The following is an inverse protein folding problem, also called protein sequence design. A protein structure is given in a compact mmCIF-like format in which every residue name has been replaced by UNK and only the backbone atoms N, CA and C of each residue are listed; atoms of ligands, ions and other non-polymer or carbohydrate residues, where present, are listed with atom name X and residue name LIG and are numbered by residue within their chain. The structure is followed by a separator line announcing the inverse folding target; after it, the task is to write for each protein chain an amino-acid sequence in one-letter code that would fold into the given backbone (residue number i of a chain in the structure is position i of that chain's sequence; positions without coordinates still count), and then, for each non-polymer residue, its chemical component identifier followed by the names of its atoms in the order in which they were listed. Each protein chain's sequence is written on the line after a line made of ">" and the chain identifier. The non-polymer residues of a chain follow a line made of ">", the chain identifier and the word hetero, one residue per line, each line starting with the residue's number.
data_IF_595027391333
#
_entry.id   IF_595027391333
#
_cell.length_a   1.000
_cell.length_b   1.000
_cell.length_c   1.000
_cell.angle_alpha   90.00
_cell.angle_beta   90.00
_cell.angle_gamma   90.00
#
_symmetry.space_group_name_H-M   'P 1'
#
loop_
_entity.id
_entity.type
_entity.pdbx_description
1 polymer ?
#
# COMPACT_ATOMS: atom_id res chain seq x y z
N UNK A 1 11.52 16.05 17.17
CA UNK A 1 11.47 16.08 15.55
C UNK A 1 12.98 16.11 14.73
N UNK A 2 12.72 14.69 13.65
CA UNK A 2 13.92 14.99 12.84
C UNK A 2 13.57 15.90 11.80
N UNK A 3 14.54 16.30 11.34
CA UNK A 3 15.03 17.08 10.34
C UNK A 3 16.19 16.41 9.47
N UNK A 4 15.39 16.93 8.11
CA UNK A 4 16.27 16.23 7.13
C UNK A 4 17.64 16.49 6.76
N UNK A 5 18.72 15.61 6.46
CA UNK A 5 19.89 15.74 6.18
C UNK A 5 20.01 16.41 4.94
N UNK A 6 21.03 17.49 5.22
CA UNK A 6 21.43 18.64 4.05
C UNK A 6 21.02 17.94 2.52
N UNK A 7 20.26 18.22 1.53
CA UNK A 7 20.34 17.94 0.15
C UNK A 7 19.04 16.88 0.00
N UNK A 8 18.95 16.39 0.90
CA UNK A 8 17.33 15.46 1.23
C UNK A 8 16.24 16.73 1.13
N UNK A 9 15.76 16.23 0.22
CA UNK A 9 14.18 16.94 -0.36
C UNK A 9 13.04 16.13 -0.02
N UNK A 10 11.67 16.60 -0.21
CA UNK A 10 10.34 15.94 -0.48
C UNK A 10 10.41 16.32 -1.93
N UNK A 11 9.65 15.10 -2.83
CA UNK A 11 10.03 14.83 -4.19
C UNK A 11 8.84 16.06 -4.89
N UNK A 12 7.82 16.52 -3.89
CA UNK A 12 7.09 17.65 -4.29
C UNK A 12 8.19 19.13 -4.44
N UNK A 13 8.85 19.58 -3.47
CA UNK A 13 9.56 20.15 -3.75
C UNK A 13 10.74 20.70 -5.14
N UNK A 14 11.03 18.84 -5.18
CA UNK A 14 12.23 18.73 -6.47
C UNK A 14 11.33 19.04 -7.86
N UNK A 15 10.00 18.71 -8.39
CA UNK A 15 8.92 19.00 -8.70
C UNK A 15 8.66 20.28 -8.88
N UNK A 16 8.22 21.43 -7.90
CA UNK A 16 8.55 22.85 -7.84
C UNK A 16 9.26 23.46 -8.73
N UNK A 17 10.82 23.21 -7.90
CA UNK A 17 12.26 23.87 -9.04
C UNK A 17 11.74 23.96 -10.26
N UNK A 18 11.10 22.50 -10.94
CA UNK A 18 10.78 22.65 -12.47
C UNK A 18 9.27 22.91 -12.80
N UNK A 19 8.77 23.59 -12.07
CA UNK A 19 7.55 24.51 -12.78
C UNK A 19 6.59 23.13 -12.05
N UNK A 20 6.40 22.42 -11.89
CA UNK A 20 4.81 21.46 -11.64
C UNK A 20 3.73 21.97 -10.41
N UNK A 21 3.10 22.05 -10.80
CA UNK A 21 2.30 22.19 -9.32
C UNK A 21 1.55 20.90 -8.62
N UNK A 22 1.75 20.85 -7.39
CA UNK A 22 1.92 19.92 -6.54
C UNK A 22 0.77 20.33 -5.58
N UNK A 23 -0.16 18.25 -5.98
CA UNK A 23 -1.72 18.24 -5.42
C UNK A 23 -1.29 16.85 -4.59
N UNK A 24 -2.09 17.30 -3.00
CA UNK A 24 -2.15 15.84 -2.23
C UNK A 24 -3.97 16.16 -2.03
N UNK A 25 -4.54 14.94 -3.59
CA UNK A 25 -5.65 15.26 -3.82
C UNK A 25 -6.40 14.65 -2.41
N UNK A 26 -7.60 15.52 -2.26
CA UNK A 26 -9.16 15.42 -1.03
C UNK A 26 -10.47 15.43 -1.96
N UNK A 27 -10.46 16.45 -2.65
CA UNK A 27 -11.74 16.37 -3.21
C UNK A 27 -11.97 16.52 -4.10
N UNK A 28 -12.74 16.10 -5.45
CA UNK A 28 -13.63 16.06 -6.52
C UNK A 28 -14.73 16.84 -6.53
N UNK A 29 -15.20 17.43 -7.40
CA UNK A 29 -16.55 18.57 -7.24
C UNK A 29 -17.24 18.31 -6.10
N UNK A 30 -16.81 18.71 -4.84
CA UNK A 30 -16.96 18.74 -3.60
C UNK A 30 -16.88 17.64 -2.84
N UNK A 31 -16.71 16.27 -3.78
CA UNK A 31 -16.91 15.50 -3.06
C UNK A 31 -15.74 14.62 -2.12
N UNK A 32 -15.45 13.89 -1.01
CA UNK A 32 -14.49 12.92 -0.83
C UNK A 32 -13.96 12.45 -1.89
N UNK A 33 -12.76 12.58 -2.26
CA UNK A 33 -12.20 11.00 -3.45
C UNK A 33 -10.90 10.56 -2.16
N UNK A 34 -9.95 11.07 -1.49
CA UNK A 34 -8.92 10.66 -1.10
C UNK A 34 -8.99 11.27 0.44
N UNK A 35 -8.13 10.59 1.19
CA UNK A 35 -7.94 11.15 2.80
C UNK A 35 -7.31 12.05 2.73
N UNK A 36 -6.21 12.65 1.96
CA UNK A 36 -5.09 13.77 1.67
C UNK A 36 -3.71 13.28 3.38
N UNK A 37 -3.83 12.20 3.39
CA UNK A 37 -2.96 11.26 4.40
C UNK A 37 -1.30 11.95 4.64
N UNK A 38 -0.63 12.48 5.33
CA UNK A 38 0.65 12.76 5.30
C UNK A 38 1.11 12.13 6.66
N UNK A 39 1.56 10.98 6.96
CA UNK A 39 2.67 10.31 7.74
C UNK A 39 4.04 10.80 7.89
N UNK A 40 4.19 12.01 8.10
CA UNK A 40 5.74 12.48 8.00
C UNK A 40 5.74 12.30 9.53
N UNK A 41 7.63 11.80 9.61
CA UNK A 41 7.94 11.48 10.74
C UNK A 41 9.23 12.70 10.74
N UNK A 42 9.42 13.44 9.80
CA UNK A 42 10.51 14.54 9.59
C UNK A 42 9.44 15.90 10.03
N UNK A 43 10.26 16.96 10.36
CA UNK A 43 9.97 18.35 10.10
C UNK A 43 9.98 18.55 8.74
N UNK A 44 8.82 19.07 8.29
CA UNK A 44 8.99 19.66 6.55
C UNK A 44 9.03 21.18 6.78
N UNK A 45 9.92 21.81 5.82
CA UNK A 45 10.53 23.25 5.98
C UNK A 45 9.35 23.75 4.69
N UNK A 46 8.42 24.50 4.78
CA UNK A 46 7.79 25.51 3.64
C UNK A 46 6.57 24.70 3.38
N UNK A 47 5.91 24.67 2.59
CA UNK A 47 4.52 24.13 2.05
C UNK A 47 4.85 22.87 1.30
N UNK A 48 4.14 21.70 1.57
CA UNK A 48 4.75 20.18 0.85
C UNK A 48 3.84 20.18 -0.25
N UNK A 49 2.37 20.48 -0.79
CA UNK A 49 1.79 20.14 -1.10
C UNK A 49 0.70 21.58 -2.10
N UNK A 50 0.59 22.46 -3.27
CA UNK A 50 0.38 23.54 -3.08
C UNK A 50 -1.05 23.73 -3.46
N UNK A 51 -1.89 22.43 -3.65
CA UNK A 51 -3.41 22.11 -3.20
C UNK A 51 -3.83 20.94 -2.95
N UNK A 52 -5.30 20.81 -3.08
CA UNK A 52 -5.75 19.30 -2.57
C UNK A 52 -6.86 19.30 -3.38
N UNK A 53 -7.27 20.06 -4.09
CA UNK A 53 -8.71 19.77 -4.88
C UNK A 53 -8.49 19.39 -6.15
N UNK A 54 -9.51 18.93 -6.82
CA UNK A 54 -9.14 18.22 -8.45
C UNK A 54 -8.99 19.44 -9.28
N UNK A 55 -9.96 20.65 -8.84
CA UNK A 55 -10.41 21.59 -10.34
C UNK A 55 -8.89 22.25 -10.39
N UNK A 56 -8.32 22.34 -9.51
CA UNK A 56 -6.85 22.99 -9.44
C UNK A 56 -6.00 22.64 -10.78
N UNK A 57 -6.46 21.18 -11.07
CA UNK A 57 -5.12 20.72 -11.49
C UNK A 57 -5.52 20.87 -12.88
N UNK A 58 -6.52 21.64 -14.06
CA UNK A 58 -6.70 21.66 -15.12
C UNK A 58 -5.62 23.55 -15.74
N UNK A 59 -5.99 24.14 -14.90
CA UNK A 59 -5.44 25.56 -14.71
C UNK A 59 -3.74 26.26 -13.71
N UNK A 60 -3.58 24.36 -13.66
CA UNK A 60 -2.07 24.01 -12.98
C UNK A 60 -1.11 23.37 -13.73
N UNK A 61 -0.94 23.08 -15.26
CA UNK A 61 -0.24 22.28 -16.09
C UNK A 61 1.17 23.06 -16.06
N UNK A 62 2.70 22.09 -15.88
CA UNK A 62 2.21 20.80 -15.53
C UNK A 62 2.31 20.18 -13.72
N UNK A 63 1.39 19.34 -13.98
CA UNK A 63 1.13 18.98 -12.08
C UNK A 63 1.54 17.34 -11.89
N UNK A 64 1.67 17.36 -10.83
CA UNK A 64 1.89 16.20 -9.37
C UNK A 64 0.72 15.96 -8.71
N UNK A 65 0.25 15.23 -8.43
CA UNK A 65 -1.01 14.68 -8.00
C UNK A 65 -0.72 13.56 -7.13
N UNK A 66 -0.88 13.48 -5.79
CA UNK A 66 -1.24 12.34 -5.19
C UNK A 66 -2.62 11.78 -4.45
N UNK A 67 -3.23 11.02 -4.37
CA UNK A 67 -4.07 10.66 -3.69
C UNK A 67 -3.82 8.98 -3.41
N UNK A 68 -4.50 9.56 -1.68
CA UNK A 68 -4.99 8.51 -0.82
C UNK A 68 -6.28 7.58 -0.94
N UNK A 69 -7.12 6.60 -1.72
CA UNK A 69 -7.78 5.99 -1.24
C UNK A 69 -8.39 5.76 -0.18
N UNK A 70 -9.84 5.90 0.29
CA UNK A 70 -10.22 6.06 1.58
C UNK A 70 -11.00 4.51 1.68
N UNK A 71 -11.32 3.96 0.77
CA UNK A 71 -11.94 2.74 0.96
C UNK A 71 -11.02 1.48 1.56
N UNK A 72 -9.90 1.33 0.70
CA UNK A 72 -9.11 0.14 1.52
C UNK A 72 -8.17 0.53 2.93
N UNK A 73 -8.28 2.08 3.32
CA UNK A 73 -8.25 1.73 4.67
C UNK A 73 -8.65 1.18 5.70
N UNK A 74 -8.11 0.15 6.64
CA UNK A 74 -9.47 -0.96 6.74
C UNK A 74 -10.01 0.21 8.30
N UNK A 75 -10.87 0.24 8.35
CA UNK A 75 -11.59 1.41 9.10
C UNK A 75 -12.63 0.33 9.99
N UNK A 76 -12.35 -0.33 10.98
CA UNK A 76 -13.02 -1.35 11.57
C UNK A 76 -13.88 -1.23 12.77
N UNK A 77 -13.35 0.70 13.32
CA UNK A 77 -13.93 1.00 14.46
C UNK A 77 -14.51 2.44 14.19
N UNK A 78 -15.34 2.57 15.16
CA UNK A 78 -15.65 3.85 15.14
C UNK A 78 -14.93 5.05 15.53
N UNK A 79 -14.32 5.70 14.79
CA UNK A 79 -13.71 6.88 15.23
C UNK A 79 -13.77 7.80 16.77
N UNK A 80 -14.61 8.05 16.83
CA UNK A 80 -14.99 8.42 18.19
C UNK A 80 -15.13 7.29 19.67
N UNK A 81 -15.70 6.21 19.51
CA UNK A 81 -15.58 5.40 20.42
C UNK A 81 -14.17 4.69 20.73
N UNK A 82 -13.79 4.05 19.79
CA UNK A 82 -12.20 3.20 20.09
C UNK A 82 -12.88 1.87 20.44
N UNK A 83 -14.15 1.78 21.10
CA UNK A 83 -14.30 0.60 22.11
C UNK A 83 -15.20 -0.55 21.48
N UNK A 84 -15.89 -0.49 20.39
CA UNK A 84 -17.08 -1.37 19.54
C UNK A 84 -16.70 -1.35 17.85
N UNK A 85 -16.14 -2.84 17.95
CA UNK A 85 -16.31 -3.50 16.25
C UNK A 85 -17.34 -2.50 15.54
N UNK A 86 -17.28 -2.04 14.49
CA UNK A 86 -18.37 -0.98 13.69
C UNK A 86 -18.89 -2.61 13.16
N UNK A 87 -20.01 -3.06 13.62
CA UNK A 87 -20.92 -4.10 13.06
C UNK A 87 -21.53 -3.75 11.88
N UNK A 88 -21.79 -2.26 11.95
CA UNK A 88 -22.44 -1.33 10.82
C UNK A 88 -21.31 -0.82 10.29
N UNK A 89 -21.85 -0.57 8.88
CA UNK A 89 -20.75 0.77 8.26
C UNK A 89 -22.20 1.77 8.42
N UNK A 90 -21.56 2.77 9.19
CA UNK A 90 -22.48 3.94 9.09
C UNK A 90 -21.95 4.87 8.41
N UNK A 91 -21.16 4.96 7.64
CA UNK A 91 -20.77 5.88 6.52
C UNK A 91 -21.52 6.20 5.18
N UNK A 92 -21.31 7.39 4.79
CA UNK A 92 -21.68 7.63 3.62
C UNK A 92 -20.92 6.78 2.15
N UNK A 93 -20.14 5.83 2.48
CA UNK A 93 -19.91 4.88 1.56
C UNK A 93 -20.50 3.45 1.59
N UNK A 94 -21.32 3.41 1.45
CA UNK A 94 -22.42 2.31 0.95
C UNK A 94 -21.77 1.45 -0.26
N UNK A 95 -20.48 0.91 0.02
CA UNK A 95 -20.24 -0.43 -0.81
C UNK A 95 -21.09 -0.99 -1.43
N UNK A 96 -21.28 -0.99 -3.13
CA UNK A 96 -22.12 -2.82 -3.35
C UNK A 96 -21.51 -3.38 -2.67
N UNK A 97 -22.63 -4.19 -2.22
CA UNK A 97 -21.89 -5.59 -1.48
C UNK A 97 -22.01 -6.69 -2.67
N UNK A 98 -20.95 -7.21 -3.43
CA UNK A 98 -20.48 -7.77 -4.32
C UNK A 98 -20.26 -9.07 -3.85
N UNK A 99 -19.49 -9.30 -2.37
CA UNK A 99 -19.24 -10.40 -1.71
C UNK A 99 -20.23 -10.81 -0.41
N UNK A 100 -19.97 -11.98 -0.49
CA UNK A 100 -20.86 -11.90 0.88
C UNK A 100 -20.42 -13.25 1.98
N UNK A 101 -20.90 -13.22 3.18
CA UNK A 101 -19.60 -14.32 4.23
C UNK A 101 -19.65 -15.66 3.45
N UNK A 102 -21.25 -15.96 3.24
CA UNK A 102 -20.93 -17.08 2.40
C UNK A 102 -20.70 -17.75 1.03
N UNK A 103 -20.33 -17.06 -0.16
CA UNK A 103 -19.65 -16.85 -1.15
C UNK A 103 -18.47 -16.54 -0.98
N UNK A 104 -17.61 -15.96 -0.09
CA UNK A 104 -16.17 -16.20 0.19
C UNK A 104 -15.18 -17.22 0.71
N UNK A 105 -13.79 -16.93 -0.14
CA UNK A 105 -13.24 -18.26 0.71
C UNK A 105 -11.74 -17.67 0.92
N UNK A 106 -11.91 -17.36 2.18
CA UNK A 106 -10.62 -16.82 2.64
C UNK A 106 -9.32 -17.71 2.69
N UNK A 107 -7.89 -17.06 2.38
CA UNK A 107 -7.13 -18.19 3.07
C UNK A 107 -6.88 -18.84 3.43
N UNK A 108 -6.37 -20.32 3.17
CA UNK A 108 -6.21 -21.20 4.42
C UNK A 108 -5.47 -21.50 5.45
N UNK A 109 -4.80 -20.30 5.79
CA UNK A 109 -3.78 -19.96 7.12
C UNK A 109 -5.29 -19.09 7.95
N UNK A 110 -6.23 -18.82 7.34
CA UNK A 110 -7.57 -18.43 8.06
C UNK A 110 -8.00 -19.14 8.96
N UNK A 111 -8.37 -19.50 9.90
CA UNK A 111 -9.75 -19.93 10.72
C UNK A 111 -11.28 -20.39 9.53
N UNK A 112 -11.88 -21.31 9.72
CA UNK A 112 -12.66 -21.02 9.18
C UNK A 112 -13.89 -20.89 9.93
N UNK A 113 -14.82 -19.16 9.98
CA UNK A 113 -15.45 -19.13 11.15
C UNK A 113 -16.17 -17.83 10.20
N UNK A 114 -17.17 -17.96 10.93
CA UNK A 114 -18.22 -16.44 10.13
C UNK A 114 -17.56 -15.27 10.48
N UNK A 115 -17.23 -15.11 11.35
CA UNK A 115 -16.17 -13.61 11.74
C UNK A 115 -15.03 -13.45 10.70
N UNK A 116 -14.44 -14.39 10.67
CA UNK A 116 -13.43 -14.48 9.03
C UNK A 116 -13.70 -14.22 7.81
N UNK A 117 -14.76 -14.93 7.61
CA UNK A 117 -15.87 -14.67 6.38
C UNK A 117 -16.29 -13.29 6.25
N UNK A 118 -17.10 -12.98 7.05
CA UNK A 118 -17.67 -11.64 7.30
C UNK A 118 -16.34 -10.50 6.90
N UNK A 119 -15.38 -10.19 7.89
CA UNK A 119 -14.18 -9.36 7.67
C UNK A 119 -13.45 -9.79 6.08
N UNK A 120 -13.82 -10.78 5.48
CA UNK A 120 -13.12 -11.08 3.78
C UNK A 120 -14.01 -10.52 3.16
N UNK A 121 -15.62 -11.11 3.43
CA UNK A 121 -16.43 -9.89 2.48
C UNK A 121 -16.37 -8.82 2.75
N UNK A 122 -16.10 -8.23 3.34
CA UNK A 122 -15.73 -6.68 4.32
C UNK A 122 -14.70 -6.26 3.17
N UNK A 123 -14.01 -6.99 3.29
CA UNK A 123 -12.50 -6.50 2.95
C UNK A 123 -12.67 -6.92 0.92
N UNK A 124 -13.34 -7.36 0.77
CA UNK A 124 -13.29 -7.52 -0.49
C UNK A 124 -14.36 -6.76 -1.68
N UNK A 125 -15.39 -6.26 -0.65
CA UNK A 125 -16.10 -4.88 -0.59
C UNK A 125 -15.89 -3.66 -0.92
N UNK A 126 -14.90 -3.53 -0.29
CA UNK A 126 -13.83 -1.86 0.26
C UNK A 126 -12.85 -2.29 -1.07
N UNK A 127 -12.10 -3.37 -1.91
CA UNK A 127 -11.31 -3.32 -2.92
C UNK A 127 -12.21 -2.85 -4.16
N UNK A 128 -13.55 -3.47 -3.88
CA UNK A 128 -14.41 -2.97 -5.75
C UNK A 128 -14.85 -2.00 -5.04
N UNK A 129 -15.09 -0.92 -3.66
CA UNK A 129 -15.00 0.07 -3.58
C UNK A 129 -14.58 1.25 -4.28
N UNK A 130 -13.04 1.07 -3.80
CA UNK A 130 -11.88 1.67 -4.53
C UNK A 130 -12.05 1.56 -5.68
N UNK A 131 -12.05 0.58 -6.87
CA UNK A 131 -12.20 0.54 -7.76
C UNK A 131 -13.11 1.28 -8.76
N UNK A 132 -14.06 1.73 -8.26
CA UNK A 132 -14.91 2.87 -8.53
C UNK A 132 -14.88 3.99 -8.18
N UNK A 133 -14.23 4.44 -7.57
CA UNK A 133 -13.49 5.65 -6.66
C UNK A 133 -12.61 5.60 -8.11
N UNK A 134 -11.26 4.98 -8.59
CA UNK A 134 -10.80 4.96 -9.49
C UNK A 134 -11.04 5.21 -10.91
N UNK A 135 -12.44 4.30 -10.97
CA UNK A 135 -12.75 4.54 -12.37
C UNK A 135 -13.51 6.31 -12.26
N UNK A 136 -14.05 6.73 -11.22
CA UNK A 136 -14.60 7.70 -11.44
C UNK A 136 -13.36 9.24 -11.80
N UNK A 137 -12.28 8.99 -10.95
CA UNK A 137 -11.23 10.03 -11.48
C UNK A 137 -10.46 9.35 -12.94
N UNK A 138 -10.50 8.49 -13.49
CA UNK A 138 -10.29 8.12 -15.21
C UNK A 138 -11.49 8.82 -15.38
N UNK A 139 -12.11 8.79 -15.36
CA UNK A 139 -13.03 9.29 -16.15
C UNK A 139 -13.81 10.86 -16.21
N UNK A 140 -12.89 11.59 -15.06
CA UNK A 140 -12.51 12.82 -14.87
C UNK A 140 -11.70 13.44 -15.70
N UNK A 141 -10.39 12.53 -15.57
CA UNK A 141 -9.02 12.91 -16.38
C UNK A 141 -9.42 12.93 -17.66
N UNK A 142 -10.43 12.54 -17.90
CA UNK A 142 -11.17 11.90 -19.93
C UNK A 142 -11.60 13.55 -19.91
N UNK A 143 -12.84 13.60 -19.02
CA UNK A 143 -13.46 15.19 -19.35
C UNK A 143 -13.16 15.96 -19.33
N UNK A 144 -12.11 16.14 -18.17
CA UNK A 144 -11.11 17.52 -18.04
C UNK A 144 -10.08 17.70 -19.45
N UNK A 145 -10.14 16.57 -20.16
CA UNK A 145 -9.12 16.54 -21.36
C UNK A 145 -7.79 16.20 -20.73
N UNK A 146 -7.86 15.71 -20.05
CA UNK A 146 -6.30 15.81 -18.97
C UNK A 146 -5.41 14.18 -19.70
N UNK A 147 -6.69 13.36 -20.22
CA UNK A 147 -6.46 11.84 -20.28
C UNK A 147 -5.07 11.61 -21.30
N UNK A 148 -5.17 12.69 -22.27
CA UNK A 148 -3.99 12.12 -23.22
C UNK A 148 -2.50 12.66 -23.10
N UNK A 149 -2.47 13.33 -22.23
CA UNK A 149 -0.99 13.99 -21.36
C UNK A 149 -0.94 13.61 -19.69
N UNK A 150 -1.73 13.31 -19.41
CA UNK A 150 -1.22 12.31 -17.55
C UNK A 150 -0.81 10.81 -17.75
N UNK A 151 0.28 10.66 -17.00
CA UNK A 151 0.73 9.48 -16.82
C UNK A 151 0.00 8.89 -15.59
N UNK A 152 -0.63 7.90 -15.18
CA UNK A 152 -1.25 7.20 -14.13
C UNK A 152 -0.57 6.14 -13.50
N UNK A 153 -0.17 6.24 -12.39
CA UNK A 153 0.27 5.29 -11.55
C UNK A 153 -0.44 4.81 -10.17
N UNK A 154 -1.73 3.48 -10.26
CA UNK A 154 -1.74 3.02 -9.37
C UNK A 154 -1.10 1.91 -8.91
N UNK A 155 -1.10 1.92 -7.33
CA UNK A 155 -0.08 0.98 -6.34
C UNK A 155 -0.83 1.08 -5.20
N UNK A 156 -0.70 -0.26 -3.99
CA UNK A 156 -0.89 -0.56 -3.07
C UNK A 156 0.41 -0.20 -2.30
N UNK A 157 0.20 0.48 -1.28
CA UNK A 157 1.45 0.91 -0.50
C UNK A 157 1.77 -0.17 0.73
N UNK A 158 1.04 -1.20 1.06
CA UNK A 158 1.07 -1.98 1.70
C UNK A 158 0.61 -3.63 1.35
N UNK A 159 0.44 -4.69 1.75
CA UNK A 159 -0.56 -5.71 1.86
C UNK A 159 -2.10 -5.50 2.92
N UNK A 160 -2.65 -6.44 2.72
CA UNK A 160 -3.58 -6.76 3.69
C UNK A 160 -3.10 -6.83 5.08
N UNK A 161 -4.04 -6.42 6.16
CA UNK A 161 -3.98 -6.60 7.62
C UNK A 161 -4.23 -8.02 7.81
N UNK A 162 -3.67 -8.40 8.90
CA UNK A 162 -3.91 -9.75 9.92
C UNK A 162 -4.43 -11.02 8.84
N UNK A 163 -3.74 -12.29 8.94
CA UNK A 163 -2.54 -12.45 9.25
C UNK A 163 -1.27 -12.29 8.25
N UNK A 164 -0.07 -12.28 8.41
CA UNK A 164 0.96 -12.39 7.54
C UNK A 164 0.98 -11.19 6.55
N UNK A 165 0.29 -10.15 6.62
CA UNK A 165 -0.16 -9.01 5.44
C UNK A 165 1.30 -7.80 5.83
N UNK A 166 0.01 -6.41 6.61
CA UNK A 166 0.88 -5.31 6.65
C UNK A 166 1.58 -5.78 8.04
N UNK A 167 2.61 -5.37 8.06
CA UNK A 167 4.09 -4.84 9.37
C UNK A 167 4.61 -6.40 9.11
N UNK A 168 4.98 -7.51 8.44
CA UNK A 168 5.21 -8.68 7.83
C UNK A 168 5.84 -9.06 6.82
N UNK A 169 7.01 -9.51 7.00
CA UNK A 169 7.88 -9.37 5.43
C UNK A 169 7.71 -10.58 4.84
N UNK A 170 6.48 -10.91 4.68
CA UNK A 170 5.79 -11.82 3.66
C UNK A 170 5.38 -11.20 2.48
N UNK A 171 4.96 -11.90 0.93
CA UNK A 171 4.79 -11.47 -0.07
C UNK A 171 3.20 -11.02 0.35
N UNK A 172 2.73 -11.54 1.17
CA UNK A 172 1.15 -11.23 1.92
C UNK A 172 1.38 -9.77 1.96
N UNK A 173 2.21 -9.16 2.50
CA UNK A 173 2.70 -8.07 2.84
C UNK A 173 2.95 -6.88 2.05
N UNK A 174 4.11 -7.64 1.02
CA UNK A 174 4.72 -6.73 0.79
C UNK A 174 5.11 -6.33 -0.90
N UNK A 175 4.04 -7.59 -1.33
CA UNK A 175 3.27 -7.87 -2.83
C UNK A 175 2.58 -7.13 -3.23
N UNK A 176 2.92 -5.96 -3.36
CA UNK A 176 1.64 -4.83 -3.89
C UNK A 176 1.33 -5.02 -5.53
N UNK A 177 -0.31 -4.56 -6.02
CA UNK A 177 -0.43 -4.15 -7.11
C UNK A 177 -0.15 -2.68 -7.37
N UNK A 178 0.38 -2.76 -8.82
CA UNK A 178 1.13 -1.71 -9.52
C UNK A 178 0.70 -1.57 -10.84
N UNK A 179 -0.19 -0.57 -11.38
CA UNK A 179 -0.17 -0.59 -12.19
C UNK A 179 0.26 0.68 -13.43
N UNK A 180 0.51 1.00 -14.30
CA UNK A 180 0.78 2.38 -14.71
C UNK A 180 0.60 2.61 -16.24
N UNK A 181 -0.32 3.59 -16.20
CA UNK A 181 -0.98 3.79 -17.68
C UNK A 181 -0.15 5.35 -18.18
N UNK A 182 0.54 4.65 -19.75
CA UNK A 182 0.63 6.09 -20.63
C UNK A 182 0.14 6.36 -20.95
N UNK A 183 0.06 7.57 -21.17
CA UNK A 183 -1.08 8.36 -22.30
C UNK A 183 -0.41 8.32 -23.37
N UNK A 184 -1.50 8.42 -24.40
CA UNK A 184 -1.67 8.55 -26.09
C UNK A 184 -1.04 9.92 -26.26
N UNK A 185 -1.23 10.99 -26.34
CA UNK A 185 -0.55 12.04 -26.37
C UNK A 185 1.42 12.63 -26.30
N UNK A 186 1.90 11.37 -25.47
CA UNK A 186 2.98 11.32 -25.70
C UNK A 186 3.63 9.74 -26.08
N UNK A 187 5.04 9.93 -26.92
CA UNK A 187 5.77 8.94 -27.34
C UNK A 187 6.38 8.10 -25.88
N UNK A 188 5.38 6.79 -26.24
CA UNK A 188 6.05 5.84 -24.99
C UNK A 188 6.96 5.26 -25.31
N UNK A 189 7.78 5.31 -24.00
CA UNK A 189 9.28 4.80 -23.81
C UNK A 189 9.45 3.51 -24.13
N UNK A 190 10.84 3.06 -24.55
CA UNK A 190 11.06 2.09 -25.26
C UNK A 190 10.38 0.57 -24.43
N UNK A 191 10.59 0.62 -22.67
CA UNK A 191 10.73 -0.23 -21.97
C UNK A 191 9.28 -0.36 -21.84
N UNK A 192 8.44 0.73 -22.23
CA UNK A 192 6.60 0.95 -21.94
C UNK A 192 5.64 -0.62 -22.89
N UNK A 193 5.15 -1.71 -22.54
CA UNK A 193 4.13 -2.24 -23.34
C UNK A 193 2.94 -2.00 -22.82
N UNK A 194 2.35 -1.17 -23.43
CA UNK A 194 0.77 -1.64 -23.11
C UNK A 194 -0.05 -2.64 -23.16
N UNK A 195 -1.06 -3.43 -21.90
CA UNK A 195 -1.29 -4.81 -21.77
C UNK A 195 0.02 -6.12 -21.76
N UNK A 196 0.92 -5.71 -21.12
CA UNK A 196 1.59 -6.49 -20.81
C UNK A 196 2.00 -6.74 -19.31
N UNK A 197 2.28 -7.86 -18.28
CA UNK A 197 2.35 -8.04 -16.97
C UNK A 197 4.07 -8.12 -17.34
N UNK A 198 4.97 -7.23 -16.14
CA UNK A 198 6.06 -7.10 -15.95
C UNK A 198 6.45 -8.16 -14.81
N UNK A 199 7.66 -9.08 -14.88
CA UNK A 199 7.83 -9.83 -13.88
C UNK A 199 9.25 -9.51 -13.25
N UNK A 200 9.34 -7.96 -13.37
CA UNK A 200 10.38 -7.36 -13.10
C UNK A 200 10.80 -7.33 -11.32
N UNK A 201 11.65 -7.18 -10.73
CA UNK A 201 11.79 -6.91 -9.59
C UNK A 201 11.74 -5.07 -9.10
N UNK A 202 10.94 -4.78 -8.76
CA UNK A 202 10.30 -3.46 -8.21
C UNK A 202 10.06 -3.11 -6.65
N UNK A 203 10.82 -2.22 -6.03
CA UNK A 203 10.37 -1.88 -4.81
C UNK A 203 9.76 -0.20 -4.83
N UNK A 204 9.00 -0.13 -3.89
CA UNK A 204 8.29 0.85 -3.93
C UNK A 204 9.11 2.32 -3.75
N UNK A 205 10.22 2.21 -3.14
CA UNK A 205 11.24 3.45 -3.15
C UNK A 205 11.66 3.81 -4.16
N UNK A 206 11.51 2.89 -5.75
CA UNK A 206 11.69 3.49 -7.01
C UNK A 206 10.58 4.25 -7.67
N UNK A 207 9.58 4.27 -7.12
CA UNK A 207 8.23 5.63 -7.78
C UNK A 207 8.86 7.06 -7.59
N UNK A 208 9.30 7.40 -6.60
CA UNK A 208 10.26 8.96 -6.37
C UNK A 208 10.79 8.69 -7.42
N UNK A 209 12.07 7.81 -7.43
CA UNK A 209 13.09 7.91 -8.99
C UNK A 209 12.16 8.24 -9.95
N UNK A 210 11.14 7.41 -10.13
CA UNK A 210 11.02 6.98 -11.27
C UNK A 210 9.82 8.24 -12.19
N UNK A 211 9.27 8.66 -10.86
CA UNK A 211 8.29 10.28 -11.19
C UNK A 211 9.08 11.53 -11.29
N UNK A 212 10.45 11.55 -10.10
CA UNK A 212 11.47 12.57 -11.56
C UNK A 212 11.49 12.21 -12.39
N UNK A 213 11.94 11.16 -12.96
CA UNK A 213 12.80 10.85 -14.37
C UNK A 213 11.54 10.94 -15.03
N UNK A 214 10.28 11.02 -15.13
CA UNK A 214 9.20 11.21 -16.05
C UNK A 214 9.19 13.04 -15.85
N UNK A 215 9.84 13.67 -15.16
CA UNK A 215 9.66 15.27 -14.80
C UNK A 215 11.18 15.44 -16.04
N UNK A 216 11.75 14.42 -16.01
CA UNK A 216 13.49 14.94 -16.58
C UNK A 216 13.95 15.14 -15.61
N UNK A 217 14.15 14.66 -14.05
CA UNK A 217 14.89 15.08 -13.18
C UNK A 217 15.60 14.47 -12.88
N UNK A 218 17.10 14.22 -13.36
CA UNK A 218 17.90 13.29 -12.86
C UNK A 218 17.98 12.77 -11.45
N UNK A 219 17.72 11.86 -10.92
CA UNK A 219 18.23 10.83 -9.97
C UNK A 219 19.35 11.20 -8.53
N UNK A 220 18.81 12.29 -8.09
CA UNK A 220 19.46 12.46 -6.83
C UNK A 220 21.00 11.79 -6.38
N UNK A 221 22.04 11.75 -5.75
CA UNK A 221 22.85 11.25 -5.57
C UNK A 221 22.48 10.94 -3.52
N UNK A 222 22.58 9.62 -3.63
CA UNK A 222 22.00 9.32 -2.66
C UNK A 222 21.15 8.51 -2.16
N UNK A 223 19.79 8.57 -3.65
CA UNK A 223 18.71 8.14 -3.67
C UNK A 223 18.98 6.59 -3.52
N UNK A 224 18.43 5.76 -3.31
CA UNK A 224 18.58 4.55 -3.12
C UNK A 224 17.25 3.58 -4.41
N UNK A 225 16.38 4.15 -4.49
CA UNK A 225 15.24 3.96 -5.78
C UNK A 225 16.06 3.78 -6.76
N UNK A 226 15.58 3.41 -7.81
CA UNK A 226 15.86 3.23 -9.49
C UNK A 226 14.72 4.22 -10.51
N UNK A 227 15.26 4.31 -11.49
CA UNK A 227 14.37 4.83 -12.47
C UNK A 227 14.07 3.36 -12.81
N UNK A 228 12.87 2.61 -13.06
CA UNK A 228 11.88 1.35 -13.87
C UNK A 228 11.51 1.57 -14.94
N UNK A 229 11.14 2.76 -15.34
CA UNK A 229 10.24 3.15 -16.15
C UNK A 229 10.70 4.42 -16.97
N UNK A 230 10.51 5.05 -18.23
CA UNK A 230 10.79 6.19 -18.87
C UNK A 230 12.44 5.97 -19.46
N UNK A 231 12.89 7.20 -20.03
CA UNK A 231 13.99 7.40 -21.11
C UNK A 231 15.53 7.26 -19.57
N UNK A 232 15.07 7.67 -18.35
CA UNK A 232 16.36 7.90 -18.08
C UNK A 232 16.75 6.00 -16.56
N UNK A 233 16.10 5.53 -17.31
CA UNK A 233 16.11 4.10 -16.43
C UNK A 233 17.54 3.52 -16.15
N UNK A 234 17.62 3.40 -15.03
CA UNK A 234 18.84 2.47 -14.64
C UNK A 234 18.82 0.78 -14.63
N UNK A 235 19.93 0.39 -14.04
CA UNK A 235 20.08 -1.05 -14.17
C UNK A 235 18.70 -1.82 -13.34
N UNK A 236 18.61 -2.59 -13.76
CA UNK A 236 17.38 -3.73 -13.50
C UNK A 236 17.90 -3.97 -12.15
N UNK A 237 16.71 -4.25 -11.13
CA UNK A 237 17.00 -4.03 -9.37
C UNK A 237 16.82 -6.48 -9.75
N UNK A 238 17.80 -6.79 -9.10
CA UNK A 238 18.12 -8.34 -8.91
C UNK A 238 17.20 -8.80 -7.92
N UNK A 239 17.54 -7.49 -6.35
CA UNK A 239 16.84 -7.74 -5.15
C UNK A 239 16.17 -6.80 -4.73
N UNK A 240 15.32 -7.29 -3.44
CA UNK A 240 14.40 -5.99 -2.79
C UNK A 240 14.70 -6.56 -1.83
N UNK A 241 14.71 -5.34 -0.79
CA UNK A 241 15.08 -5.76 0.21
C UNK A 241 13.64 -5.49 1.45
N UNK A 242 13.60 -5.83 2.41
CA UNK A 242 12.68 -5.42 3.82
C UNK A 242 13.32 -5.94 4.73
N UNK A 243 12.75 -5.05 6.00
CA UNK A 243 12.97 -5.24 6.94
C UNK A 243 11.92 -4.68 8.09
N UNK A 244 11.62 -5.41 9.53
CA UNK A 244 11.23 -5.22 10.63
C UNK A 244 12.02 -4.94 11.46
N UNK A 245 11.98 -3.93 12.76
CA UNK A 245 12.30 -3.94 13.79
C UNK A 245 11.81 -3.63 15.18
N UNK A 246 9.82 -3.29 14.73
CA UNK A 246 9.37 -3.21 15.59
C UNK A 246 7.80 -3.57 14.86
N UNK A 247 6.95 -3.31 15.75
CA UNK A 247 5.25 -2.56 15.44
C UNK A 247 4.68 -2.27 16.65
N UNK A 248 4.78 -0.99 16.64
CA UNK A 248 4.23 -0.53 17.79
C UNK A 248 5.11 -0.69 18.94
N UNK A 249 4.34 -1.08 19.85
CA UNK A 249 4.87 -1.29 21.17
C UNK A 249 5.87 -3.19 21.12
N UNK A 250 6.11 -3.62 20.09
CA UNK A 250 6.68 -4.97 20.20
C UNK A 250 7.70 -4.88 19.45
N UNK A 251 9.31 -5.23 20.06
CA UNK A 251 10.02 -5.14 19.03
C UNK A 251 10.06 -6.57 18.28
N UNK A 252 10.17 -6.53 17.38
CA UNK A 252 11.02 -7.73 16.97
C UNK A 252 12.18 -7.62 16.05
N UNK A 253 12.87 -8.26 14.86
CA UNK A 253 14.31 -8.01 14.38
C UNK A 253 13.67 -9.40 13.21
N UNK A 254 13.47 -8.96 12.32
CA UNK A 254 13.31 -9.63 10.57
C UNK A 254 13.42 -9.30 9.63
N UNK A 255 14.49 -9.75 8.62
CA UNK A 255 14.76 -9.12 7.50
C UNK A 255 14.47 -10.13 6.36
N UNK A 256 14.36 -9.78 5.17
CA UNK A 256 13.83 -10.39 4.18
C UNK A 256 14.70 -9.79 2.71
N UNK A 257 14.91 -10.65 1.69
CA UNK A 257 15.21 -10.49 0.19
C UNK A 257 14.51 -11.15 -0.64
N UNK A 258 13.47 -10.78 -1.58
CA UNK A 258 12.95 -10.94 -2.63
C UNK A 258 13.76 -10.71 -4.03
N UNK A 259 14.17 -11.95 -4.76
CA UNK A 259 14.30 -11.91 -6.21
C UNK A 259 13.13 -12.41 -7.01
N UNK A 260 13.13 -12.88 -8.17
CA UNK A 260 11.80 -13.05 -9.04
C UNK A 260 11.56 -14.22 -8.49
N UNK A 261 12.57 -15.27 -8.08
CA UNK A 261 11.67 -16.75 -7.87
C UNK A 261 11.75 -17.20 -6.41
N UNK A 262 12.70 -16.79 -5.62
CA UNK A 262 12.63 -16.72 -4.14
C UNK A 262 12.32 -15.64 -3.52
N UNK A 263 11.99 -16.16 -1.96
CA UNK A 263 11.63 -14.94 -0.98
C UNK A 263 11.95 -15.72 0.17
N UNK A 264 13.49 -15.27 0.77
CA UNK A 264 14.08 -15.58 1.84
C UNK A 264 13.71 -14.30 3.03
N UNK A 265 13.54 -15.20 4.15
CA UNK A 265 13.15 -14.42 5.43
C UNK A 265 13.91 -14.85 6.66
N UNK A 266 14.50 -14.00 7.11
CA UNK A 266 15.57 -14.21 8.59
C UNK A 266 14.78 -13.67 10.08
N UNK A 267 14.85 -14.68 10.96
CA UNK A 267 14.07 -14.13 12.32
C UNK A 267 15.16 -13.81 12.82
N UNK A 268 15.47 -12.93 13.54
CA UNK A 268 16.62 -12.67 14.54
C UNK A 268 16.09 -13.25 16.02
N UNK A 269 14.70 -12.90 16.37
CA UNK A 269 14.34 -13.19 17.64
C UNK A 269 13.37 -14.72 17.16
N UNK A 270 14.25 -15.94 16.90
CA UNK A 270 12.85 -17.15 16.70
C UNK A 270 12.52 -17.72 17.79
N UNK A 271 12.77 -17.09 19.37
CA UNK A 271 11.85 -17.56 20.52
C UNK A 271 10.63 -16.89 20.64
N UNK A 272 10.65 -15.83 19.94
CA UNK A 272 9.43 -14.98 20.21
C UNK A 272 8.19 -15.22 19.40
N UNK A 273 6.96 -15.29 19.65
CA UNK A 273 5.77 -16.03 18.49
C UNK A 273 5.52 -14.95 17.60
N UNK A 274 4.86 -15.62 16.90
CA UNK A 274 5.01 -15.35 15.33
C UNK A 274 3.59 -14.20 15.46
N UNK A 275 2.49 -14.46 16.41
CA UNK A 275 1.89 -13.20 16.64
C UNK A 275 1.77 -12.29 17.57
N UNK A 276 3.13 -11.46 17.13
CA UNK A 276 3.13 -10.27 18.54
C UNK A 276 2.10 -9.65 19.28
N UNK A 277 1.66 -9.35 20.47
CA UNK A 277 1.04 -8.52 20.88
C UNK A 277 1.08 -7.13 20.32
N UNK A 278 0.22 -6.87 19.80
CA UNK A 278 -0.42 -5.47 19.68
C UNK A 278 -1.62 -4.71 19.79
N UNK A 279 -1.78 -3.37 20.68
CA UNK A 279 -2.59 -2.92 21.10
C UNK A 279 -3.80 -2.18 20.44
N UNK A 280 -3.11 -1.75 19.42
CA UNK A 280 -4.24 -1.93 18.55
C UNK A 280 -4.72 -2.75 17.36
N UNK A 281 -4.60 -3.85 17.22
CA UNK A 281 -4.12 -4.63 16.26
C UNK A 281 -5.41 -6.12 16.95
N UNK A 282 -5.32 -6.10 18.73
CA UNK A 282 -5.82 -6.51 19.47
C UNK A 282 -7.35 -6.17 19.45
N UNK A 283 -7.29 -4.57 19.73
CA UNK A 283 -8.56 -4.03 19.39
C UNK A 283 -9.81 -3.72 17.84
N UNK A 284 -8.83 -4.18 16.88
CA UNK A 284 -8.90 -3.50 15.68
C UNK A 284 -9.24 -4.40 14.85
N UNK A 285 -8.76 -5.49 15.35
CA UNK A 285 -9.16 -6.92 14.32
C UNK A 285 -9.66 -7.88 15.31
N UNK A 286 -10.69 -8.67 15.26
CA UNK A 286 -11.54 -9.23 15.52
C UNK A 286 -11.17 -10.79 15.51
N UNK A 287 -10.62 -10.83 14.17
CA UNK A 287 -9.60 -12.30 14.04
C UNK A 287 -8.51 -12.34 14.95
N UNK A 288 -8.01 -11.76 15.68
CA UNK A 288 -6.96 -11.75 16.27
C UNK A 288 -7.22 -12.33 17.70
N UNK A 289 -8.29 -11.64 18.69
CA UNK A 289 -8.51 -12.36 19.93
C UNK A 289 -9.71 -13.54 19.63
N UNK A 290 -10.03 -13.64 18.12
CA UNK A 290 -10.47 -14.98 17.90
C UNK A 290 -9.84 -16.35 17.68
N UNK A 291 -8.60 -15.87 17.15
CA UNK A 291 -7.05 -16.96 16.94
C UNK A 291 -7.01 -17.24 18.48
N UNK A 292 -7.21 -16.56 19.32
CA UNK A 292 -6.15 -17.02 20.30
C UNK A 292 -7.64 -17.86 21.33
N UNK A 293 -8.65 -17.76 21.18
CA UNK A 293 -9.98 -18.36 21.88
C UNK A 293 -9.61 -19.62 21.39
N UNK A 294 -10.22 -20.05 19.77
CA UNK A 294 -9.85 -20.87 19.33
C UNK A 294 -8.39 -22.20 19.92
N UNK A 295 -7.52 -21.30 19.62
CA UNK A 295 -6.26 -21.88 20.27
C UNK A 295 -6.76 -22.01 21.43
N UNK A 296 -6.85 -21.46 22.41
CA UNK A 296 -6.95 -21.95 24.11
C UNK A 296 -7.90 -23.55 23.74
N UNK A 297 -9.23 -23.13 23.13
CA UNK A 297 -10.24 -24.67 23.28
C UNK A 297 -9.70 -25.50 22.44
N UNK A 298 -8.66 -25.91 21.54
CA UNK A 298 -7.72 -26.77 21.07
C UNK A 298 -8.79 -27.11 19.60
N UNK A 299 -9.45 -25.26 18.98
CA UNK A 299 -10.17 -26.00 17.78
C UNK A 299 -9.28 -25.19 16.51
N UNK A 300 -7.96 -24.57 16.73
CA UNK A 300 -7.49 -24.71 15.32
C UNK A 300 -5.94 -25.90 15.20
N UNK A 301 -6.56 -25.86 14.32
CA UNK A 301 -5.01 -27.11 13.52
C UNK A 301 -4.84 -26.73 12.46
N UNK A 302 -3.72 -27.34 11.95
CA UNK A 302 -2.59 -26.65 10.44
C UNK A 302 -2.57 -25.63 10.31
N UNK A 303 -2.18 -24.73 9.12
CA UNK A 303 -1.99 -23.47 9.24
C UNK A 303 -2.80 -22.44 10.03
N UNK A 304 -3.56 -22.13 10.41
CA UNK A 304 -3.90 -21.30 10.82
C UNK A 304 -3.25 -21.73 12.86
N UNK A 305 -3.27 -22.93 12.94
CA UNK A 305 -2.40 -22.97 14.19
C UNK A 305 -0.62 -22.67 14.00
N UNK A 306 -0.43 -23.09 13.06
CA UNK A 306 1.15 -22.84 12.73
C UNK A 306 1.42 -20.94 13.01
N UNK A 307 0.20 -20.51 12.50
CA UNK A 307 0.35 -18.89 13.18
C UNK A 307 0.31 -18.30 14.41
N UNK A 308 -0.34 -19.79 15.48
CA UNK A 308 -0.40 -19.34 16.71
C UNK A 308 0.93 -19.33 17.74
N UNK A 309 2.03 -20.57 16.71
CA UNK A 309 3.15 -21.29 17.49
C UNK A 309 3.98 -19.52 18.53
N UNK A 310 4.25 -20.69 20.02
CA UNK A 310 5.26 -19.44 19.75
C UNK A 310 6.71 -19.53 19.96
N UNK A 311 7.04 -19.99 18.85
CA UNK A 311 8.34 -19.61 18.43
C UNK A 311 8.30 -19.41 16.43
N UNK A 312 9.49 -19.04 15.92
CA UNK A 312 8.97 -18.95 14.21
C UNK A 312 10.54 -19.67 13.89
N UNK A 313 10.78 -20.10 12.61
CA UNK A 313 11.75 -20.47 11.84
C UNK A 313 12.98 -19.31 11.59
N UNK A 314 13.72 -19.65 12.62
CA UNK A 314 14.92 -18.98 12.79
C UNK A 314 15.50 -18.05 11.12
N UNK A 315 14.90 -19.23 10.00
CA UNK A 315 15.39 -18.78 8.43
C UNK A 315 13.94 -19.25 7.82
N UNK A 316 13.68 -19.10 6.25
CA UNK A 316 12.55 -19.54 5.40
C UNK A 316 12.97 -19.05 3.97
N UNK A 317 13.01 -20.22 3.55
CA UNK A 317 12.61 -20.18 2.42
C UNK A 317 11.71 -19.89 1.27
N UNK A 318 11.14 -19.37 0.73
CA UNK A 318 10.44 -19.71 -0.36
C UNK A 318 10.19 -19.58 -1.78
N UNK A 319 10.00 -20.45 -2.53
CA UNK A 319 9.93 -20.66 -4.09
C UNK A 319 8.32 -19.78 -4.40
N UNK A 320 8.26 -18.87 -4.70
CA UNK A 320 7.21 -17.91 -5.41
C UNK A 320 6.70 -18.17 -6.62
N UNK A 321 7.51 -19.10 -7.39
CA UNK A 321 6.84 -19.73 -8.74
C UNK A 321 6.15 -20.87 -8.69
N UNK A 322 5.90 -21.23 -7.75
CA UNK A 322 5.28 -22.46 -6.90
C UNK A 322 3.95 -22.37 -6.36
#
# INVERSE_FOLDING_TARGET
>A
DYRLPEGVRPITHRLRDVGYYTANLKTMDGEEIGSGKLDLNFVNEGKLYDGGKWEELKGNQPFFAQMNTLECEYDIYDRNTWRQPRVEWKGERQHEQIATPEKVNPPPYYPDHPVVRAEWARYLNSVSGMDKTIGKVLRRLERDGLAENTIVMFFGDNGRIEPRGIHWCYDTGLHVPMIIRWPEGFPAPANYRPGTVKDEVVSLIDLTSTTLGFAGIAKPLGMHGRVFLGNLVGPERTYAFSARDRVDETVNRVRSVRGKRYHYIRNFYPDRHFTSLNRYKEKCFPIKPLRRKLMAEGKLQGPPADLMSPTVAPEQLFDTML
#
